data_IF_931616593456
#
_entry.id   IF_931616593456
#
_cell.length_a   1.000
_cell.length_b   1.000
_cell.length_c   1.000
_cell.angle_alpha   90.00
_cell.angle_beta   90.00
_cell.angle_gamma   90.00
#
_symmetry.space_group_name_H-M   'P 1'
#
loop_
_entity.id
_entity.type
_entity.pdbx_description
1 polymer ?
#
# COMPACT_ATOMS: atom_id res chain seq x y z
N UNK A 1 14.30 -40.71 -17.89
CA UNK A 1 15.04 -40.76 -17.23
C UNK A 1 15.53 -39.42 -16.39
N UNK A 2 14.61 -38.87 -15.00
CA UNK A 2 14.92 -38.82 -13.72
C UNK A 2 15.76 -38.13 -13.23
N UNK A 3 15.59 -36.63 -13.12
CA UNK A 3 15.42 -36.75 -11.29
C UNK A 3 16.30 -37.12 -10.22
N UNK A 4 16.84 -35.81 -9.74
CA UNK A 4 16.76 -35.40 -8.42
C UNK A 4 17.31 -34.24 -8.22
N UNK A 5 16.26 -33.03 -7.61
CA UNK A 5 15.74 -32.82 -6.23
C UNK A 5 16.97 -31.95 -5.61
N UNK A 6 16.99 -30.64 -5.40
CA UNK A 6 17.54 -29.78 -4.47
C UNK A 6 16.07 -29.20 -3.07
N UNK A 7 16.47 -29.75 -2.28
CA UNK A 7 15.52 -30.40 -1.14
C UNK A 7 15.06 -28.52 -0.54
N UNK A 8 13.97 -28.42 -0.44
CA UNK A 8 12.97 -27.69 0.81
C UNK A 8 13.85 -27.59 2.11
N UNK A 9 14.47 -26.56 2.66
CA UNK A 9 15.20 -26.57 3.78
C UNK A 9 13.93 -26.26 4.64
N UNK A 10 13.44 -26.90 5.21
CA UNK A 10 13.09 -26.58 6.51
C UNK A 10 13.83 -27.00 7.77
N UNK A 11 14.57 -26.39 8.57
CA UNK A 11 15.23 -25.96 9.93
C UNK A 11 16.48 -25.74 9.30
N UNK A 12 16.80 -24.68 8.88
CA UNK A 12 18.16 -22.80 9.59
C UNK A 12 17.94 -22.50 10.83
N UNK A 13 18.96 -22.88 12.00
CA UNK A 13 18.94 -21.78 12.85
C UNK A 13 19.72 -20.89 12.72
N UNK A 14 19.86 -20.26 11.34
CA UNK A 14 20.83 -19.24 10.99
C UNK A 14 20.94 -17.86 11.49
N UNK A 15 21.83 -17.12 12.80
CA UNK A 15 21.64 -15.69 13.06
C UNK A 15 22.21 -15.36 11.37
N UNK A 16 21.62 -15.10 10.87
CA UNK A 16 21.75 -14.21 9.14
C UNK A 16 21.35 -12.66 9.40
N UNK A 17 22.02 -11.30 9.88
CA UNK A 17 21.13 -10.31 9.95
C UNK A 17 20.29 -9.88 8.05
N UNK A 18 19.35 -10.48 7.86
CA UNK A 18 19.06 -9.88 6.79
C UNK A 18 18.70 -8.38 6.86
N UNK A 19 19.44 -7.90 6.52
CA UNK A 19 19.27 -6.16 6.47
C UNK A 19 19.32 -5.93 4.99
N UNK A 20 18.06 -6.02 4.32
CA UNK A 20 17.59 -5.30 3.60
C UNK A 20 16.86 -4.01 4.10
N UNK A 21 17.66 -3.11 4.89
CA UNK A 21 17.07 -1.42 4.92
C UNK A 21 16.72 -1.05 3.27
N UNK A 22 16.05 -1.16 2.70
CA UNK A 22 15.85 -0.23 1.91
C UNK A 22 14.23 0.50 2.45
N UNK A 23 14.16 1.28 1.85
CA UNK A 23 13.51 2.45 2.46
C UNK A 23 12.06 2.28 1.87
N UNK A 24 10.86 1.29 2.25
CA UNK A 24 9.59 1.02 2.05
C UNK A 24 8.64 1.98 2.06
N UNK A 25 8.99 3.79 2.70
CA UNK A 25 8.30 4.29 3.00
C UNK A 25 7.51 4.96 1.52
N UNK A 26 8.19 4.82 0.43
CA UNK A 26 7.70 4.65 -0.92
C UNK A 26 6.51 3.92 -1.06
N UNK A 27 6.41 2.91 -0.65
CA UNK A 27 5.48 1.71 -1.06
C UNK A 27 3.96 1.81 -0.50
N UNK A 28 2.53 1.65 -0.96
CA UNK A 28 1.48 1.50 -0.16
C UNK A 28 1.34 0.77 0.76
N UNK A 29 0.72 1.31 1.82
CA UNK A 29 -0.03 0.88 3.27
C UNK A 29 -0.29 -0.79 3.07
N UNK A 30 -1.50 -0.79 1.89
CA UNK A 30 -2.02 -1.67 1.25
C UNK A 30 -1.20 -3.22 1.65
N UNK A 31 0.47 -3.18 1.51
CA UNK A 31 0.91 -4.26 1.09
C UNK A 31 1.44 -4.88 2.86
N UNK A 32 1.20 -6.21 3.29
CA UNK A 32 1.57 -6.47 4.73
C UNK A 32 3.05 -7.18 4.33
N UNK A 33 3.81 -6.88 5.42
CA UNK A 33 5.58 -7.10 5.45
C UNK A 33 6.10 -7.93 6.95
N UNK A 34 7.08 -9.29 6.46
CA UNK A 34 7.35 -9.76 7.56
C UNK A 34 8.67 -9.13 8.39
N UNK A 35 8.99 -9.21 9.56
CA UNK A 35 9.91 -9.08 10.61
C UNK A 35 11.12 -9.13 9.37
N UNK A 36 10.95 -10.51 8.57
CA UNK A 36 12.13 -10.17 7.49
C UNK A 36 12.17 -9.43 6.77
N UNK A 37 11.31 -8.81 6.17
CA UNK A 37 10.90 -8.04 5.15
C UNK A 37 10.39 -8.17 3.80
N UNK A 38 9.95 -9.53 3.92
CA UNK A 38 9.12 -9.96 2.85
C UNK A 38 7.93 -9.86 2.79
N UNK A 39 7.38 -8.82 1.17
CA UNK A 39 6.57 -8.38 1.05
C UNK A 39 4.95 -9.30 0.88
N UNK A 40 3.80 -8.74 0.95
CA UNK A 40 2.82 -10.02 0.46
C UNK A 40 1.13 -9.29 0.58
N UNK A 41 0.94 -9.82 0.21
CA UNK A 41 -0.93 -9.61 0.25
C UNK A 41 -1.60 -10.67 0.42
N UNK A 42 -3.14 -10.79 0.64
CA UNK A 42 -4.02 -11.88 1.03
C UNK A 42 -5.10 -11.33 0.34
N UNK A 43 -5.40 -12.44 -1.23
CA UNK A 43 -6.61 -12.25 -1.56
C UNK A 43 -7.85 -12.74 -0.49
N UNK A 44 -9.05 -11.92 -0.92
CA UNK A 44 -10.32 -12.34 -0.33
C UNK A 44 -10.39 -14.09 0.09
N UNK A 45 -10.18 -14.81 -1.16
CA UNK A 45 -9.60 -16.40 -0.86
C UNK A 45 -8.86 -16.93 -0.59
N UNK A 46 -8.28 -16.21 0.09
CA UNK A 46 -7.04 -16.71 1.27
C UNK A 46 -5.75 -17.04 0.38
N UNK A 47 -5.59 -16.82 -0.81
CA UNK A 47 -4.64 -17.05 -1.60
C UNK A 47 -3.27 -16.07 -1.07
N UNK A 48 -2.12 -16.01 -0.83
CA UNK A 48 -0.92 -15.58 -0.77
C UNK A 48 -0.38 -15.11 -1.37
N UNK A 49 0.06 -13.38 -2.09
CA UNK A 49 0.71 -13.07 -2.95
C UNK A 49 2.04 -13.15 -2.16
N UNK A 50 3.14 -13.23 -2.81
CA UNK A 50 4.93 -13.23 -2.33
C UNK A 50 5.37 -11.71 -3.58
N UNK A 51 5.58 -10.85 -3.20
CA UNK A 51 5.64 -9.62 -4.07
C UNK A 51 7.17 -9.59 -3.73
N UNK A 52 8.24 -9.97 -5.25
CA UNK A 52 9.20 -8.88 -5.16
C UNK A 52 9.73 -7.52 -5.54
N UNK A 53 10.42 -6.80 -4.62
CA UNK A 53 10.73 -5.32 -5.22
C UNK A 53 10.84 -4.95 -6.64
N UNK A 54 12.57 -5.50 -6.93
CA UNK A 54 12.07 -5.20 -8.12
C UNK A 54 10.87 -4.95 -9.01
N UNK A 55 10.09 -6.54 -9.09
CA UNK A 55 8.78 -6.18 -9.75
C UNK A 55 7.96 -5.39 -9.50
N UNK A 56 7.44 -5.00 -8.38
CA UNK A 56 6.89 -3.90 -7.71
C UNK A 56 7.33 -2.71 -8.58
N UNK A 57 8.85 -2.37 -8.41
CA UNK A 57 9.62 -1.15 -9.07
C UNK A 57 9.36 -0.81 -10.11
N UNK A 58 9.18 -2.10 -11.37
CA UNK A 58 8.97 -2.00 -12.72
C UNK A 58 7.56 -1.89 -12.93
N UNK A 59 6.64 -2.17 -12.07
CA UNK A 59 5.21 -1.95 -12.41
C UNK A 59 4.99 -0.53 -12.34
N UNK A 60 6.03 0.37 -11.57
CA UNK A 60 5.39 1.77 -11.64
C UNK A 60 5.80 2.11 -12.92
N UNK A 61 6.13 1.78 -13.94
CA UNK A 61 6.66 1.93 -15.96
C UNK A 61 5.34 1.86 -16.02
N UNK A 62 4.49 0.90 -15.87
CA UNK A 62 3.22 0.52 -16.81
C UNK A 62 2.43 1.97 -16.89
N UNK A 63 1.85 1.44 -18.11
CA UNK A 63 0.75 2.36 -18.73
C UNK A 63 -0.33 2.81 -17.53
N UNK A 64 -0.53 1.25 -16.88
CA UNK A 64 -1.61 1.91 -15.81
C UNK A 64 -1.40 2.55 -14.77
N UNK A 65 -0.23 2.83 -13.95
CA UNK A 65 0.18 3.10 -13.26
C UNK A 65 0.85 4.74 -13.58
N UNK A 66 0.23 5.43 -14.67
CA UNK A 66 0.31 6.50 -14.86
C UNK A 66 -1.17 7.29 -15.43
N UNK A 67 -1.82 6.37 -15.38
CA UNK A 67 -3.68 6.69 -15.00
C UNK A 67 -3.88 7.52 -13.87
N UNK A 68 -4.35 8.68 -13.56
CA UNK A 68 -4.72 9.69 -12.44
C UNK A 68 -5.62 8.51 -12.09
N UNK A 69 -5.55 8.79 -10.74
CA UNK A 69 -6.56 8.15 -9.68
C UNK A 69 -8.14 9.23 -9.93
N UNK A 70 -9.32 8.37 -10.53
CA UNK A 70 -10.41 8.96 -10.68
C UNK A 70 -11.20 9.73 -9.43
N UNK A 71 -10.82 9.14 -8.20
CA UNK A 71 -11.42 10.37 -6.97
C UNK A 71 -10.26 10.52 -5.88
N UNK A 72 -9.17 11.25 -6.78
CA UNK A 72 -8.21 12.10 -6.01
C UNK A 72 -8.73 13.27 -5.55
N UNK A 73 -8.46 13.77 -4.01
CA UNK A 73 -8.94 15.48 -4.25
C UNK A 73 -8.13 16.51 -5.01
N UNK A 74 -8.44 17.50 -5.30
CA UNK A 74 -7.83 18.70 -6.00
C UNK A 74 -7.21 19.53 -4.91
N UNK A 75 -6.35 19.10 -4.04
CA UNK A 75 -5.34 19.80 -3.49
C UNK A 75 -3.88 20.48 -4.07
N UNK A 76 -3.86 22.15 -4.01
CA UNK A 76 -3.04 22.63 -4.58
C UNK A 76 -1.53 22.18 -4.30
N UNK A 77 -0.86 21.45 -4.74
CA UNK A 77 0.87 21.58 -4.54
C UNK A 77 0.70 20.02 -3.35
N UNK A 78 -0.26 19.44 -3.91
CA UNK A 78 -0.19 17.39 -3.33
C UNK A 78 -0.44 17.14 -4.66
N UNK A 79 -1.77 17.06 -4.75
CA UNK A 79 -2.28 16.23 -5.96
C UNK A 79 -2.03 16.86 -7.42
N UNK A 80 -2.20 18.01 -7.01
CA UNK A 80 -1.72 19.07 -8.57
C UNK A 80 -0.98 19.59 -8.08
N UNK A 81 -0.52 20.40 -9.66
CA UNK A 81 0.64 21.53 -9.79
C UNK A 81 0.08 22.65 -8.78
N UNK A 82 0.94 23.24 -8.43
CA UNK A 82 0.71 24.86 -7.33
C UNK A 82 0.04 26.01 -8.32
N UNK A 83 0.14 25.81 -9.41
CA UNK A 83 0.08 26.83 -10.58
C UNK A 83 -1.29 26.65 -11.25
N UNK A 84 -1.55 25.06 -10.75
CA UNK A 84 -3.56 24.84 -11.53
C UNK A 84 -4.02 25.61 -11.44
N UNK A 85 -5.02 25.90 -12.16
CA UNK A 85 -6.09 26.46 -11.93
C UNK A 85 -7.53 25.73 -11.14
N UNK A 86 -7.71 26.32 -10.03
CA UNK A 86 -9.34 25.90 -9.31
C UNK A 86 -10.11 25.99 -10.14
N UNK A 87 -10.37 24.66 -10.89
CA UNK A 87 -11.45 24.32 -11.37
C UNK A 87 -12.54 24.11 -10.25
N UNK A 88 -13.92 24.74 -10.98
CA UNK A 88 -15.11 24.80 -9.91
C UNK A 88 -15.39 23.47 -9.29
N UNK A 89 -15.01 23.24 -8.10
CA UNK A 89 -15.66 21.81 -7.45
C UNK A 89 -17.02 21.88 -7.67
N UNK A 90 -17.77 20.76 -8.34
CA UNK A 90 -19.03 20.97 -7.46
C UNK A 90 -19.31 20.71 -6.04
N UNK A 91 -19.26 22.11 -5.32
CA UNK A 91 -20.23 21.11 -4.09
C UNK A 91 -21.16 20.76 -3.86
N UNK A 92 -20.94 18.82 -3.52
CA UNK A 92 -21.86 18.29 -2.92
C UNK A 92 -22.13 18.73 -1.31
N UNK A 93 -23.48 19.38 -1.47
CA UNK A 93 -24.18 19.72 -0.26
C UNK A 93 -24.23 19.03 1.01
N UNK A 94 -23.54 18.69 1.73
CA UNK A 94 -23.54 17.81 2.99
C UNK A 94 -24.19 18.79 4.08
N UNK A 95 -25.20 18.76 3.78
CA UNK A 95 -26.58 19.39 4.72
C UNK A 95 -27.02 17.98 5.30
N UNK A 96 -26.52 17.43 6.29
CA UNK A 96 -26.99 16.51 6.88
C UNK A 96 -26.81 16.64 8.59
N UNK A 97 -27.58 17.13 8.96
CA UNK A 97 -27.60 17.58 10.05
C UNK A 97 -26.60 16.39 11.09
N UNK A 98 -25.30 16.59 11.92
CA UNK A 98 -24.62 15.62 12.50
C UNK A 98 -25.65 16.19 13.89
N UNK A 99 -26.74 15.69 14.24
CA UNK A 99 -26.98 15.56 15.84
C UNK A 99 -25.82 15.80 16.72
N UNK A 100 -25.62 16.45 17.50
CA UNK A 100 -24.82 17.06 18.28
C UNK A 100 -24.89 15.65 19.69
N UNK A 101 -25.62 15.01 19.89
CA UNK A 101 -25.90 14.64 20.99
C UNK A 101 -25.12 12.69 21.18
N UNK A 102 -24.52 12.50 20.15
CA UNK A 102 -23.45 11.48 20.73
C UNK A 102 -22.31 11.84 20.52
N UNK A 103 -21.09 12.04 21.70
CA UNK A 103 -19.50 12.28 22.02
C UNK A 103 -19.51 10.73 21.63
N UNK A 104 -18.75 10.35 20.74
CA UNK A 104 -18.41 9.36 20.00
C UNK A 104 -17.12 9.34 20.62
N UNK A 105 -16.48 8.49 21.68
CA UNK A 105 -15.05 7.78 22.26
C UNK A 105 -15.14 8.84 23.09
N UNK A 106 -15.11 8.40 24.67
CA UNK A 106 -14.19 9.28 25.51
C UNK A 106 -13.33 7.99 25.92
N UNK A 107 -12.23 8.30 25.41
CA UNK A 107 -11.19 7.55 25.74
C UNK A 107 -10.57 7.80 27.48
N UNK A 108 -10.59 6.47 28.04
CA UNK A 108 -10.49 6.38 29.31
C UNK A 108 -8.87 6.13 29.27
N UNK A 109 -8.27 6.94 30.03
CA UNK A 109 -6.62 6.76 30.37
C UNK A 109 -6.49 6.07 31.85
#
# INVERSE_FOLDING_TARGET
MSNCNTSIGLTCPIPGRFEQSEDWTQLPDTYSQTPGGTLFSTTPGGTRIIYDRKFLLECRNSPVARTPPSCLPHIPGVTVPAGHPLGKLKEMDENKEISADEAQFVIDI
#
